data_IF_438827939005
#
_entry.id   IF_438827939005
#
_cell.length_a   1.000
_cell.length_b   1.000
_cell.length_c   1.000
_cell.angle_alpha   90.00
_cell.angle_beta   90.00
_cell.angle_gamma   90.00
#
_symmetry.space_group_name_H-M   'P 1'
#
loop_
_entity.id
_entity.type
_entity.pdbx_description
1 polymer ?
#
# COMPACT_ATOMS: atom_id res chain seq x y z
N UNK A 1 15.78 45.73 14.17
CA UNK A 1 14.59 45.23 14.29
C UNK A 1 15.34 44.24 15.08
N UNK A 2 14.66 43.25 15.81
CA UNK A 2 14.94 41.59 16.19
C UNK A 2 14.73 40.92 15.28
N UNK A 3 15.39 40.13 14.95
CA UNK A 3 14.97 38.37 14.23
C UNK A 3 13.25 38.00 14.74
N UNK A 4 12.38 37.17 14.05
CA UNK A 4 11.10 36.29 14.44
C UNK A 4 11.60 35.31 14.05
N UNK A 5 11.39 34.47 15.21
CA UNK A 5 11.52 33.02 14.98
C UNK A 5 10.03 32.32 15.12
N UNK A 6 10.14 31.52 13.52
CA UNK A 6 9.01 30.74 13.65
C UNK A 6 9.59 29.39 13.50
N UNK A 7 8.77 28.84 14.48
CA UNK A 7 8.59 27.41 14.30
C UNK A 7 7.29 26.72 13.78
N UNK A 8 7.77 25.53 12.67
CA UNK A 8 6.51 24.86 12.14
C UNK A 8 6.86 23.38 12.46
N UNK A 9 5.67 22.44 12.46
CA UNK A 9 5.14 21.20 13.38
C UNK A 9 5.18 20.61 12.17
N UNK A 10 5.23 19.49 11.42
CA UNK A 10 5.34 19.21 10.27
C UNK A 10 4.94 17.59 10.55
N UNK A 11 3.65 16.55 10.41
CA UNK A 11 3.71 15.72 10.41
C UNK A 11 3.78 14.15 9.01
N UNK A 12 5.17 14.92 8.40
CA UNK A 12 5.51 14.13 7.18
C UNK A 12 7.09 14.23 7.84
N UNK A 13 7.80 12.88 7.13
CA UNK A 13 8.91 13.20 7.17
C UNK A 13 9.75 13.42 6.47
N UNK A 14 11.45 14.00 6.66
CA UNK A 14 12.28 15.08 5.84
C UNK A 14 12.29 14.29 4.64
N UNK A 15 11.54 14.88 3.10
CA UNK A 15 11.89 14.33 2.00
C UNK A 15 14.12 14.14 1.74
N UNK A 16 14.90 14.43 2.82
CA UNK A 16 16.02 14.22 1.85
C UNK A 16 17.07 14.31 2.95
N UNK A 17 16.79 13.98 4.29
CA UNK A 17 17.23 13.56 6.04
C UNK A 17 16.50 12.85 6.74
N UNK A 18 17.08 12.28 8.07
CA UNK A 18 16.68 12.17 8.64
C UNK A 18 16.38 12.51 10.25
N UNK A 19 16.94 13.90 9.85
CA UNK A 19 16.51 15.31 11.15
C UNK A 19 15.30 15.27 11.54
N UNK A 20 15.26 15.56 13.24
CA UNK A 20 14.20 15.48 13.85
C UNK A 20 13.61 17.25 13.04
N UNK A 21 14.88 18.45 13.32
CA UNK A 21 14.97 19.59 13.19
C UNK A 21 15.16 20.29 11.92
N UNK A 22 14.83 20.71 10.57
CA UNK A 22 15.63 21.44 9.92
C UNK A 22 15.36 23.20 9.78
N UNK A 23 16.57 23.69 8.91
CA UNK A 23 16.36 25.16 9.16
C UNK A 23 16.41 25.17 7.39
N UNK A 24 15.32 25.91 6.42
CA UNK A 24 15.50 26.22 4.68
C UNK A 24 15.45 27.47 5.28
N UNK A 25 16.72 28.14 4.41
CA UNK A 25 17.10 29.44 3.73
C UNK A 25 16.27 29.72 2.56
N UNK A 26 15.56 30.68 2.45
CA UNK A 26 14.71 31.00 1.75
C UNK A 26 15.88 31.24 0.16
N UNK A 27 15.59 31.16 -1.18
CA UNK A 27 16.47 31.87 -2.31
C UNK A 27 15.52 32.00 -3.22
N UNK A 28 16.50 33.37 -3.96
CA UNK A 28 15.27 34.26 -4.88
C UNK A 28 15.28 33.08 -6.01
N UNK A 29 14.60 33.47 -7.13
CA UNK A 29 14.04 32.90 -8.38
C UNK A 29 15.66 32.76 -8.90
N UNK A 30 16.61 33.97 -8.77
CA UNK A 30 17.86 33.54 -9.11
C UNK A 30 18.85 32.53 -8.41
N UNK A 31 18.12 32.12 -7.71
CA UNK A 31 19.28 31.21 -6.61
C UNK A 31 20.42 31.95 -5.38
N UNK A 32 19.75 33.34 -5.37
CA UNK A 32 20.41 33.78 -4.49
C UNK A 32 19.97 33.65 -3.23
N UNK A 33 20.67 33.71 -2.28
CA UNK A 33 20.42 33.36 -0.98
C UNK A 33 19.76 34.39 0.00
N UNK A 34 18.98 34.47 0.56
CA UNK A 34 18.19 35.82 1.18
C UNK A 34 19.18 36.39 2.57
N UNK A 35 19.22 37.54 2.37
CA UNK A 35 20.73 38.10 3.23
C UNK A 35 20.61 37.32 4.83
N UNK A 36 22.09 37.46 5.31
CA UNK A 36 22.05 36.81 6.35
C UNK A 36 21.72 37.41 7.71
N UNK A 37 20.81 38.96 7.86
CA UNK A 37 20.38 39.18 8.30
C UNK A 37 18.60 39.24 8.12
N UNK A 38 18.19 37.82 7.75
CA UNK A 38 16.95 38.19 7.69
C UNK A 38 15.53 38.54 8.70
N UNK A 39 14.72 39.01 8.49
CA UNK A 39 14.03 38.90 10.01
C UNK A 39 13.46 38.41 9.80
N UNK A 40 12.83 36.80 9.52
CA UNK A 40 12.35 35.81 9.67
C UNK A 40 13.20 34.71 9.71
N UNK A 41 13.28 33.56 10.79
CA UNK A 41 13.84 32.50 10.58
C UNK A 41 13.01 31.30 11.21
N UNK A 42 13.10 30.54 10.11
CA UNK A 42 12.20 29.60 10.26
C UNK A 42 12.64 27.87 10.33
N UNK A 43 12.02 27.28 11.53
CA UNK A 43 12.73 26.04 11.58
C UNK A 43 11.47 24.73 11.65
N UNK A 44 11.91 23.83 11.22
CA UNK A 44 10.94 22.52 10.48
C UNK A 44 10.98 21.88 11.52
N UNK A 45 10.15 21.13 12.23
CA UNK A 45 10.28 20.56 12.63
C UNK A 45 9.45 18.56 12.61
N UNK A 46 10.17 17.85 11.79
CA UNK A 46 9.27 16.48 11.36
C UNK A 46 9.12 15.68 12.81
N UNK A 47 7.91 15.75 13.21
CA UNK A 47 7.32 14.96 14.17
C UNK A 47 7.33 13.41 13.86
N UNK A 48 7.36 12.55 12.66
CA UNK A 48 7.49 11.52 12.54
C UNK A 48 8.71 10.60 13.27
N UNK A 49 9.73 11.40 13.29
CA UNK A 49 11.29 11.62 13.11
C UNK A 49 11.24 11.35 14.45
N UNK A 50 10.72 11.23 15.34
CA UNK A 50 10.93 11.41 17.20
C UNK A 50 10.25 9.84 17.14
N UNK A 51 9.65 9.22 16.73
CA UNK A 51 9.40 7.57 16.72
C UNK A 51 10.98 6.74 16.71
N UNK A 52 11.54 7.16 15.65
CA UNK A 52 12.83 6.45 15.13
C UNK A 52 13.77 6.71 16.50
N UNK A 53 13.62 8.19 16.84
CA UNK A 53 14.64 8.49 17.78
C UNK A 53 14.49 7.78 19.30
N UNK A 54 13.29 7.32 19.52
CA UNK A 54 12.55 7.03 20.73
C UNK A 54 13.20 5.30 20.08
N UNK A 55 12.93 4.84 18.80
CA UNK A 55 13.27 3.26 19.13
C UNK A 55 14.60 3.14 19.50
N UNK A 56 15.29 4.10 18.77
CA UNK A 56 17.22 4.21 18.51
C UNK A 56 17.50 3.62 20.34
N UNK A 57 16.97 5.29 21.41
CA UNK A 57 17.83 5.45 22.42
C UNK A 57 16.91 5.22 23.88
N UNK A 58 15.52 5.33 23.83
CA UNK A 58 14.33 5.22 24.32
C UNK A 58 13.74 6.29 24.77
N UNK A 59 12.60 6.38 25.38
CA UNK A 59 12.18 8.02 25.63
C UNK A 59 12.62 8.20 27.42
N UNK A 60 13.00 7.95 28.00
CA UNK A 60 13.90 8.72 28.76
C UNK A 60 15.04 9.02 29.00
N UNK A 61 15.66 8.97 27.84
CA UNK A 61 16.83 9.62 27.48
C UNK A 61 16.99 10.74 26.32
N UNK A 62 15.44 10.76 25.58
CA UNK A 62 15.36 12.27 25.10
C UNK A 62 14.96 13.32 25.95
N UNK A 63 15.46 14.73 25.22
CA UNK A 63 15.78 16.16 26.27
C UNK A 63 14.02 16.66 26.21
N UNK A 64 13.91 17.57 26.76
CA UNK A 64 12.53 18.44 26.93
C UNK A 64 12.25 18.60 25.80
N UNK A 65 12.85 19.18 24.84
CA UNK A 65 12.17 19.43 23.47
C UNK A 65 11.70 18.13 22.33
N UNK A 66 12.72 16.94 22.09
CA UNK A 66 11.99 15.97 22.04
C UNK A 66 11.27 15.45 22.63
N UNK A 67 10.63 15.30 23.59
CA UNK A 67 9.90 14.85 24.59
C UNK A 67 8.90 15.36 24.13
N UNK A 68 8.93 17.04 23.74
CA UNK A 68 7.74 17.56 23.84
C UNK A 68 6.85 17.29 21.69
N UNK A 69 8.36 16.67 21.13
CA UNK A 69 8.04 16.41 20.22
C UNK A 69 7.32 14.78 19.88
N UNK A 70 6.89 14.31 20.82
CA UNK A 70 6.78 12.57 21.02
C UNK A 70 5.21 12.72 21.32
N UNK A 71 4.86 14.06 22.23
CA UNK A 71 4.16 14.64 22.78
C UNK A 71 3.06 14.70 21.59
N UNK A 72 3.27 15.70 20.70
CA UNK A 72 2.44 15.95 19.66
C UNK A 72 2.00 14.67 18.75
N UNK A 73 3.38 13.97 18.06
CA UNK A 73 2.94 13.24 17.33
C UNK A 73 2.30 11.78 18.24
N UNK A 74 2.21 11.37 18.78
CA UNK A 74 1.45 10.45 19.88
C UNK A 74 0.40 10.83 20.75
N UNK A 75 0.33 11.96 21.05
CA UNK A 75 -0.88 12.61 21.83
C UNK A 75 -1.03 11.44 22.94
N UNK A 76 0.44 10.82 24.01
CA UNK A 76 0.40 10.24 24.93
C UNK A 76 0.57 10.59 25.94
N UNK A 77 -0.06 11.36 27.29
CA UNK A 77 0.74 11.89 27.78
C UNK A 77 1.19 11.01 29.46
N UNK A 78 0.92 9.47 29.51
CA UNK A 78 1.10 9.03 30.26
C UNK A 78 2.24 8.46 30.74
N UNK A 79 3.16 8.30 29.80
CA UNK A 79 4.77 8.35 29.26
C UNK A 79 5.62 9.34 29.80
N UNK A 80 5.43 10.13 29.07
CA UNK A 80 5.83 11.81 29.46
C UNK A 80 5.35 12.32 30.80
N UNK A 81 4.50 12.33 31.70
CA UNK A 81 4.30 12.44 33.02
C UNK A 81 5.37 12.37 33.72
N UNK A 82 6.17 11.16 33.63
CA UNK A 82 7.39 10.66 34.47
C UNK A 82 8.71 11.32 34.34
N UNK A 83 8.23 11.75 32.80
CA UNK A 83 9.80 12.55 33.81
C UNK A 83 9.74 14.33 34.15
N UNK A 84 10.96 14.34 34.73
CA UNK A 84 10.74 15.40 35.95
C UNK A 84 10.59 17.04 35.09
N UNK A 85 10.80 17.11 34.12
CA UNK A 85 11.19 17.56 32.75
C UNK A 85 10.56 19.29 32.75
N UNK A 86 11.16 20.51 33.26
CA UNK A 86 9.84 21.65 33.02
C UNK A 86 9.41 21.93 32.35
N UNK A 87 9.64 21.99 31.01
CA UNK A 87 9.33 22.61 29.26
C UNK A 87 7.94 22.13 29.47
N UNK A 88 7.84 20.33 29.12
CA UNK A 88 7.11 19.32 29.57
C UNK A 88 5.93 20.05 30.30
N UNK A 89 5.82 19.68 31.10
CA UNK A 89 5.21 20.31 32.47
C UNK A 89 4.26 21.69 32.06
N UNK A 90 5.25 22.67 31.83
CA UNK A 90 4.16 23.96 31.71
C UNK A 90 3.70 23.64 29.93
N UNK A 91 4.31 23.28 29.04
CA UNK A 91 3.05 22.52 27.79
C UNK A 91 2.03 21.53 28.23
N UNK A 92 2.22 20.61 28.97
CA UNK A 92 1.10 19.77 29.45
C UNK A 92 0.19 20.21 30.35
N UNK A 93 0.14 21.44 30.73
CA UNK A 93 -0.97 22.44 31.60
C UNK A 93 -1.45 22.97 30.77
N UNK A 94 -0.50 23.72 29.61
CA UNK A 94 -1.80 24.54 28.65
C UNK A 94 -2.17 23.99 27.88
N UNK A 95 -1.89 22.01 27.61
CA UNK A 95 -2.29 21.52 26.98
C UNK A 95 -4.17 21.13 27.51
N UNK A 96 -3.80 21.08 28.98
CA UNK A 96 -5.13 20.44 29.41
C UNK A 96 -6.18 21.85 29.36
N UNK A 97 -5.59 22.85 29.52
CA UNK A 97 -6.12 24.38 29.54
C UNK A 97 -6.48 24.30 28.18
N UNK A 98 -5.84 24.10 26.91
CA UNK A 98 -6.76 23.99 25.65
C UNK A 98 -7.07 23.10 25.42
N UNK A 99 -7.51 21.82 26.14
CA UNK A 99 -8.71 20.44 25.91
C UNK A 99 -9.68 21.04 26.77
N UNK A 100 -9.75 22.04 27.86
CA UNK A 100 -11.05 22.05 28.32
C UNK A 100 -11.36 23.77 27.74
N UNK A 101 -11.12 24.06 26.56
CA UNK A 101 -11.56 25.23 25.78
C UNK A 101 -12.09 24.81 24.47
N UNK A 102 -13.78 24.21 25.07
CA UNK A 102 -14.81 23.56 24.03
C UNK A 102 -14.38 23.63 22.82
N UNK A 103 -14.33 25.16 22.49
CA UNK A 103 -14.76 25.14 21.05
C UNK A 103 -13.07 24.99 20.19
N UNK A 104 -12.09 25.39 20.54
CA UNK A 104 -11.04 25.28 20.01
C UNK A 104 -10.90 23.36 20.20
N UNK A 105 -11.07 22.84 21.24
CA UNK A 105 -10.95 21.59 21.03
C UNK A 105 -11.27 20.91 20.37
N UNK A 106 -12.84 20.91 20.08
CA UNK A 106 -13.71 20.39 19.08
C UNK A 106 -13.54 20.23 18.09
N UNK A 107 -12.80 22.00 16.72
CA UNK A 107 -12.75 21.87 16.13
C UNK A 107 -11.21 21.08 15.11
N UNK A 108 -10.50 20.97 16.34
CA UNK A 108 -8.94 20.17 16.36
C UNK A 108 -9.32 18.99 16.02
N UNK A 109 -10.15 18.46 17.22
CA UNK A 109 -10.81 17.00 17.24
C UNK A 109 -11.25 16.36 15.53
N UNK A 110 -12.43 17.76 15.17
CA UNK A 110 -13.33 17.30 14.30
C UNK A 110 -12.44 17.04 12.55
N UNK A 111 -11.41 18.06 12.48
CA UNK A 111 -10.04 18.05 11.38
C UNK A 111 -9.88 16.69 11.59
N UNK A 112 -8.91 16.15 12.98
CA UNK A 112 -7.98 14.78 12.80
C UNK A 112 -9.35 13.60 12.39
N UNK A 113 -10.23 13.70 13.01
CA UNK A 113 -11.62 12.55 13.12
C UNK A 113 -12.05 12.66 11.20
N UNK A 114 -11.69 13.81 10.93
CA UNK A 114 -12.05 13.82 9.07
C UNK A 114 -10.49 13.15 8.50
N UNK A 115 -9.36 13.28 8.99
CA UNK A 115 -8.14 12.99 8.29
C UNK A 115 -8.06 11.15 8.43
N UNK A 116 -8.40 11.24 9.81
CA UNK A 116 -8.89 9.52 9.94
C UNK A 116 -9.52 8.67 9.27
N UNK A 117 -10.70 9.05 9.42
CA UNK A 117 -11.93 8.78 8.11
C UNK A 117 -11.37 8.90 7.11
N UNK A 118 -10.56 9.64 6.43
CA UNK A 118 -9.93 9.99 5.31
C UNK A 118 -9.16 8.48 4.18
N UNK A 119 -8.05 8.65 5.80
CA UNK A 119 -7.25 7.69 5.73
C UNK A 119 -7.49 6.12 5.54
N UNK A 120 -8.58 6.28 6.73
CA UNK A 120 -9.05 4.57 7.11
C UNK A 120 -9.85 4.14 5.46
N UNK A 121 -10.96 4.94 5.13
CA UNK A 121 -11.88 4.88 3.99
C UNK A 121 -10.82 4.66 2.56
N UNK A 122 -9.96 5.21 2.40
CA UNK A 122 -8.70 4.75 1.47
C UNK A 122 -7.80 3.19 1.79
N UNK A 123 -8.02 3.05 2.70
CA UNK A 123 -7.41 1.44 3.12
C UNK A 123 -8.53 0.66 2.75
N UNK A 124 -9.70 0.90 3.24
CA UNK A 124 -11.09 0.26 3.14
C UNK A 124 -11.14 -0.18 1.67
N UNK A 125 -11.07 1.01 0.80
CA UNK A 125 -11.11 0.80 -0.55
C UNK A 125 -10.32 0.36 -1.26
N UNK A 126 -8.98 0.11 -0.69
CA UNK A 126 -8.49 -0.79 -1.57
C UNK A 126 -8.22 -2.31 -1.01
N UNK A 127 -8.14 -2.07 0.16
CA UNK A 127 -8.68 -3.68 0.97
C UNK A 127 -9.95 -4.36 0.22
N UNK A 128 -10.76 -3.63 -0.08
CA UNK A 128 -12.08 -4.64 -1.11
C UNK A 128 -11.61 -4.44 -2.70
N UNK A 129 -11.58 -3.22 -3.15
CA UNK A 129 -10.84 -3.95 -4.60
C UNK A 129 -9.79 -5.16 -4.76
N UNK A 130 -8.45 -5.04 -4.49
CA UNK A 130 -7.97 -6.19 -3.79
C UNK A 130 -8.20 -7.54 -3.56
N UNK A 131 -9.25 -7.94 -2.71
CA UNK A 131 -9.64 -9.18 -2.40
C UNK A 131 -10.90 -9.71 -3.54
N UNK A 132 -11.31 -8.01 -4.32
CA UNK A 132 -12.31 -8.48 -5.63
C UNK A 132 -11.59 -8.77 -6.63
N UNK A 133 -10.72 -8.12 -7.40
CA UNK A 133 -9.65 -8.65 -8.55
C UNK A 133 -8.67 -9.66 -7.81
N UNK A 134 -8.89 -10.49 -6.92
CA UNK A 134 -8.15 -11.72 -6.01
C UNK A 134 -9.14 -12.89 -6.62
N UNK A 135 -9.99 -12.55 -5.77
CA UNK A 135 -11.48 -13.31 -6.36
C UNK A 135 -11.84 -14.02 -7.98
N UNK A 136 -11.92 -12.61 -8.43
CA UNK A 136 -12.57 -12.54 -10.24
C UNK A 136 -11.10 -13.25 -10.91
N UNK A 137 -9.66 -12.70 -10.23
CA UNK A 137 -8.63 -13.87 -10.73
C UNK A 137 -8.79 -15.36 -10.72
N UNK A 138 -8.73 -15.41 -9.51
CA UNK A 138 -8.77 -16.95 -9.14
C UNK A 138 -9.92 -17.60 -9.82
N UNK A 139 -11.11 -16.87 -10.08
CA UNK A 139 -12.06 -17.70 -10.78
C UNK A 139 -12.04 -17.64 -12.16
N UNK A 140 -11.91 -16.56 -12.83
CA UNK A 140 -11.55 -17.15 -14.40
C UNK A 140 -10.22 -17.95 -14.25
N UNK A 141 -9.26 -17.51 -13.80
CA UNK A 141 -7.80 -18.75 -13.96
C UNK A 141 -8.12 -20.28 -13.74
N UNK A 142 -9.30 -20.67 -12.43
CA UNK A 142 -9.98 -22.03 -12.61
C UNK A 142 -10.53 -22.24 -13.50
N UNK A 143 -12.16 -21.61 -14.13
CA UNK A 143 -12.40 -21.66 -15.29
C UNK A 143 -11.66 -22.15 -16.65
N UNK A 144 -10.85 -21.51 -16.79
CA UNK A 144 -9.85 -21.67 -17.84
C UNK A 144 -9.41 -22.90 -17.71
N UNK A 145 -8.76 -22.82 -16.71
CA UNK A 145 -7.77 -24.21 -16.71
C UNK A 145 -8.71 -25.42 -16.70
N UNK A 146 -9.68 -25.83 -15.79
CA UNK A 146 -10.43 -26.19 -16.01
C UNK A 146 -10.87 -27.09 -17.51
N UNK A 147 -11.45 -26.05 -18.25
CA UNK A 147 -11.25 -26.04 -19.46
C UNK A 147 -10.46 -26.76 -20.68
N UNK A 148 -9.24 -25.87 -20.83
CA UNK A 148 -7.86 -26.40 -20.91
C UNK A 148 -7.19 -28.06 -20.81
N UNK A 149 -7.61 -28.07 -19.47
CA UNK A 149 -7.30 -29.71 -19.09
C UNK A 149 -8.48 -30.68 -19.44
N UNK A 150 -9.78 -30.56 -19.67
CA UNK A 150 -10.77 -31.18 -20.30
C UNK A 150 -10.15 -31.48 -21.59
N UNK A 151 -9.96 -30.29 -22.52
CA UNK A 151 -9.93 -30.49 -24.27
C UNK A 151 -8.44 -31.34 -24.42
N UNK A 152 -7.30 -30.99 -23.37
CA UNK A 152 -6.05 -31.45 -23.26
C UNK A 152 -6.19 -32.79 -23.03
N UNK A 153 -7.38 -33.51 -22.22
CA UNK A 153 -7.42 -34.95 -21.82
C UNK A 153 -8.39 -35.49 -22.80
N UNK A 154 -9.33 -35.10 -23.46
CA UNK A 154 -10.07 -35.49 -24.32
C UNK A 154 -8.90 -35.94 -25.94
N UNK A 155 -8.51 -34.96 -26.08
CA UNK A 155 -7.51 -35.35 -27.21
C UNK A 155 -6.28 -36.24 -26.27
N UNK A 156 -5.75 -36.67 -25.84
CA UNK A 156 -5.09 -37.34 -24.93
C UNK A 156 -5.54 -39.00 -25.34
N UNK A 157 -7.07 -38.70 -24.90
CA UNK A 157 -7.59 -40.23 -25.06
C UNK A 157 -7.91 -40.38 -26.78
N UNK A 158 -8.36 -39.69 -27.25
CA UNK A 158 -8.61 -39.99 -28.59
C UNK A 158 -7.38 -40.48 -29.38
N UNK A 159 -6.26 -39.82 -28.89
CA UNK A 159 -4.98 -40.48 -29.69
C UNK A 159 -5.09 -41.56 -29.42
N UNK A 160 -5.17 -42.22 -27.84
CA UNK A 160 -4.98 -43.78 -27.81
C UNK A 160 -5.76 -44.32 -28.15
N UNK A 161 -7.09 -43.74 -28.52
CA UNK A 161 -7.82 -44.68 -29.30
C UNK A 161 -7.27 -45.04 -30.62
N UNK A 162 -7.04 -43.90 -31.40
CA UNK A 162 -7.19 -43.82 -32.66
C UNK A 162 -5.87 -44.95 -33.20
N UNK A 163 -4.72 -44.56 -32.20
CA UNK A 163 -3.37 -45.36 -32.18
C UNK A 163 -3.85 -47.25 -32.40
N UNK A 164 -4.76 -46.98 -31.18
CA UNK A 164 -5.09 -48.70 -31.09
C UNK A 164 -5.79 -49.48 -32.30
N UNK A 165 -7.01 -48.48 -32.94
CA UNK A 165 -8.09 -48.69 -33.58
C UNK A 165 -6.90 -48.82 -35.30
N UNK A 166 -6.20 -47.48 -35.41
CA UNK A 166 -5.78 -47.74 -37.16
C UNK A 166 -4.16 -47.96 -36.87
N UNK A 167 -3.26 -48.12 -35.80
CA UNK A 167 -2.03 -48.24 -35.34
C UNK A 167 -1.75 -46.82 -36.33
N UNK A 168 -1.69 -45.88 -36.57
CA UNK A 168 -1.34 -44.84 -36.84
C UNK A 168 -1.17 -43.63 -35.90
N UNK A 169 -0.29 -43.06 -35.58
CA UNK A 169 -0.06 -41.43 -34.61
C UNK A 169 -0.98 -40.22 -35.45
N UNK A 170 -1.86 -39.73 -34.40
CA UNK A 170 -2.90 -38.67 -34.93
C UNK A 170 -2.58 -37.40 -34.07
N UNK A 171 -1.34 -37.32 -33.19
CA UNK A 171 -1.27 -36.44 -32.52
C UNK A 171 -1.05 -35.09 -33.10
N UNK A 172 -0.58 -35.06 -34.53
CA UNK A 172 -0.72 -33.53 -35.31
C UNK A 172 -2.05 -33.04 -35.69
N UNK A 173 -2.65 -34.43 -35.97
CA UNK A 173 -3.78 -33.76 -36.78
C UNK A 173 -4.57 -33.65 -35.89
N UNK A 174 -4.55 -34.24 -34.20
CA UNK A 174 -5.68 -33.85 -33.52
C UNK A 174 -5.41 -32.52 -32.91
N UNK A 175 -4.20 -32.04 -32.99
CA UNK A 175 -3.69 -30.62 -32.25
C UNK A 175 -4.70 -29.79 -33.60
N UNK A 176 -4.89 -30.09 -34.79
CA UNK A 176 -5.37 -28.92 -35.91
C UNK A 176 -6.46 -28.68 -35.53
N UNK A 177 -7.29 -29.82 -34.75
CA UNK A 177 -8.94 -29.88 -34.47
C UNK A 177 -9.84 -28.60 -33.46
N UNK A 178 -10.88 -27.97 -33.81
CA UNK A 178 -11.29 -27.53 -32.70
C UNK A 178 -12.30 -28.31 -31.63
N UNK A 179 -12.41 -27.68 -30.62
CA UNK A 179 -12.54 -28.62 -29.17
C UNK A 179 -14.47 -29.16 -29.95
N UNK A 180 -15.11 -28.04 -30.39
CA UNK A 180 -16.61 -28.91 -31.66
C UNK A 180 -16.22 -30.41 -32.43
N UNK A 181 -14.92 -30.11 -32.73
CA UNK A 181 -14.66 -31.05 -34.15
C UNK A 181 -13.76 -32.29 -32.99
N UNK A 182 -13.81 -32.33 -31.85
CA UNK A 182 -12.78 -33.20 -31.64
C UNK A 182 -14.03 -34.12 -30.60
N UNK A 183 -15.30 -33.40 -30.24
CA UNK A 183 -16.39 -34.68 -29.95
C UNK A 183 -17.18 -34.87 -30.74
N UNK A 184 -16.79 -34.73 -32.00
CA UNK A 184 -17.84 -35.55 -33.05
C UNK A 184 -16.86 -37.03 -33.41
N UNK A 185 -15.90 -36.81 -33.17
CA UNK A 185 -14.60 -37.72 -33.73
C UNK A 185 -15.23 -39.61 -33.09
N UNK A 186 -15.45 -39.57 -31.66
CA UNK A 186 -15.80 -40.74 -31.16
C UNK A 186 -16.72 -41.57 -32.05
N UNK A 187 -18.33 -40.88 -32.32
CA UNK A 187 -19.27 -41.69 -33.12
C UNK A 187 -18.73 -41.84 -34.56
N UNK A 188 -17.37 -41.53 -35.28
CA UNK A 188 -17.18 -41.88 -36.59
C UNK A 188 -16.36 -42.61 -36.87
N UNK A 189 -15.68 -43.16 -35.42
CA UNK A 189 -14.86 -44.14 -34.98
C UNK A 189 -14.73 -45.58 -35.43
N UNK A 190 -15.95 -46.14 -35.44
CA UNK A 190 -16.55 -47.05 -35.63
C UNK A 190 -17.51 -47.14 -37.09
N UNK A 191 -17.22 -46.23 -37.64
CA UNK A 191 -17.69 -46.36 -39.29
C UNK A 191 -16.56 -46.34 -40.16
N UNK A 192 -15.64 -45.76 -40.02
CA UNK A 192 -14.36 -45.59 -41.23
C UNK A 192 -13.45 -46.87 -40.80
N UNK A 193 -13.06 -47.30 -41.82
CA UNK A 193 -11.91 -48.01 -41.90
C UNK A 193 -10.38 -47.73 -42.09
N UNK A 194 -10.41 -46.64 -42.36
CA UNK A 194 -9.04 -46.25 -42.23
C UNK A 194 -9.20 -44.61 -41.61
N UNK A 195 -7.80 -44.30 -40.75
CA UNK A 195 -7.40 -42.73 -40.53
C UNK A 195 -7.67 -42.11 -41.55
N UNK A 196 -7.75 -41.87 -42.78
CA UNK A 196 -7.68 -41.37 -44.14
C UNK A 196 -9.33 -40.78 -44.18
N UNK A 197 -9.90 -41.77 -43.99
CA UNK A 197 -11.88 -41.53 -44.24
C UNK A 197 -12.16 -40.87 -42.95
N UNK A 198 -11.26 -40.95 -41.49
CA UNK A 198 -12.21 -40.23 -40.38
C UNK A 198 -11.44 -38.69 -40.58
N UNK A 199 -10.30 -38.18 -41.10
CA UNK A 199 -9.90 -37.23 -41.45
C UNK A 199 -10.41 -36.20 -42.40
N UNK A 200 -11.53 -36.60 -43.23
CA UNK A 200 -11.98 -36.23 -44.19
C UNK A 200 -13.60 -35.80 -43.67
N UNK A 201 -14.30 -36.39 -42.46
CA UNK A 201 -15.82 -35.92 -41.99
C UNK A 201 -15.32 -34.72 -40.97
#
# INVERSE_FOLDING_TARGET
>A
MKPVHQIIFIDEYPWNNQNLMNHYQMRTEKGEVENKKALIKRSYIHLPVINELVRKQGILKLNDFEQLCFLFENNENDAILKTKERLVKVFMEKYKEMQKNDKLWSTAMAIQMGEARYRNGLNDSYKEGLEKGLEQGLEKGREEGIKEGKETGERLILKQLIENIYHEDASIWLQTLTAGQITSIPENLHTCKTLDQLKRK
#
